data_IF_391507410237
#
_entry.id   IF_391507410237
#
_cell.length_a   1.000
_cell.length_b   1.000
_cell.length_c   1.000
_cell.angle_alpha   90.00
_cell.angle_beta   90.00
_cell.angle_gamma   90.00
#
_symmetry.space_group_name_H-M   'P 1'
#
loop_
_entity.id
_entity.type
_entity.pdbx_description
1 polymer ?
#
# COMPACT_ATOMS: atom_id res chain seq x y z
N UNK A 1 11.99 19.29 0.31
CA UNK A 1 11.85 19.16 2.17
C UNK A 1 12.99 18.17 2.10
N UNK A 2 13.49 18.73 2.38
CA UNK A 2 14.68 17.46 3.11
C UNK A 2 14.14 16.93 4.50
N UNK A 3 14.02 16.35 4.52
CA UNK A 3 13.92 15.06 5.79
C UNK A 3 14.13 15.36 7.05
N UNK A 4 13.60 16.23 8.17
CA UNK A 4 13.89 16.47 9.19
C UNK A 4 14.43 15.23 10.42
N UNK A 5 13.60 13.70 9.42
CA UNK A 5 14.02 12.64 10.06
C UNK A 5 15.18 12.12 10.59
N UNK A 6 15.92 12.42 10.28
CA UNK A 6 17.30 11.94 11.02
C UNK A 6 18.50 12.95 11.40
N UNK A 7 17.59 14.10 11.84
CA UNK A 7 18.39 15.38 12.08
C UNK A 7 19.87 15.36 13.01
N UNK A 8 19.66 14.30 13.81
CA UNK A 8 20.97 14.15 15.20
C UNK A 8 21.48 12.73 14.36
N UNK A 9 20.62 12.03 13.80
CA UNK A 9 21.62 10.56 13.56
C UNK A 9 21.62 10.19 11.91
N UNK A 10 23.40 10.37 11.60
CA UNK A 10 23.99 10.36 10.45
C UNK A 10 23.69 9.15 10.15
N UNK A 11 24.07 7.95 11.11
CA UNK A 11 24.23 6.85 10.80
C UNK A 11 22.84 6.43 10.31
N UNK A 12 21.85 6.68 10.48
CA UNK A 12 20.28 6.46 10.63
C UNK A 12 20.35 7.30 8.95
N UNK A 13 20.98 8.21 8.76
CA UNK A 13 20.71 8.63 7.62
C UNK A 13 21.50 8.38 6.47
N UNK A 14 22.45 7.45 6.70
CA UNK A 14 23.70 7.12 5.66
C UNK A 14 22.52 5.60 5.32
N UNK A 15 22.35 4.95 6.37
CA UNK A 15 21.48 3.22 6.32
C UNK A 15 20.57 3.91 5.21
N UNK A 16 19.61 5.00 5.22
CA UNK A 16 18.61 5.52 4.32
C UNK A 16 18.77 5.86 2.87
N UNK A 17 20.13 6.86 2.88
CA UNK A 17 20.88 6.69 1.45
C UNK A 17 21.04 5.19 0.83
N UNK A 18 21.76 4.61 1.50
CA UNK A 18 22.32 3.43 1.19
C UNK A 18 20.83 2.38 0.69
N UNK A 19 19.98 2.31 1.43
CA UNK A 19 18.78 1.59 0.81
C UNK A 19 18.18 1.96 -0.36
N UNK A 20 18.34 3.27 -0.51
CA UNK A 20 17.76 4.27 -1.35
C UNK A 20 18.48 3.68 -2.98
N UNK A 21 20.01 3.63 -2.63
CA UNK A 21 21.07 2.86 -3.76
C UNK A 21 20.88 1.90 -4.63
N UNK A 22 20.29 0.83 -3.25
CA UNK A 22 19.43 -0.31 -3.44
C UNK A 22 18.66 -0.67 -4.09
N UNK A 23 17.38 0.45 -3.84
CA UNK A 23 16.66 0.54 -4.69
C UNK A 23 16.83 0.57 -6.17
N UNK A 24 17.55 1.37 -6.34
CA UNK A 24 18.35 2.16 -7.74
C UNK A 24 18.60 0.52 -8.61
N UNK A 25 19.48 -0.02 -8.25
CA UNK A 25 20.07 -1.47 -8.12
C UNK A 25 19.72 -2.26 -8.96
N UNK A 26 18.39 -2.60 -8.15
CA UNK A 26 17.31 -3.40 -8.09
C UNK A 26 17.70 -4.52 -7.02
N UNK A 27 17.83 -4.28 -6.04
CA UNK A 27 18.34 -4.94 -5.07
C UNK A 27 17.44 -4.80 -3.52
N UNK A 28 16.06 -5.38 -4.14
CA UNK A 28 14.86 -4.92 -3.39
C UNK A 28 14.76 -5.12 -1.88
N UNK A 29 15.21 -6.27 -1.84
CA UNK A 29 15.55 -7.66 -0.68
C UNK A 29 16.23 -6.97 0.26
N UNK A 30 17.47 -6.32 -0.30
CA UNK A 30 18.08 -5.52 1.15
C UNK A 30 17.72 -4.24 1.35
N UNK A 31 17.46 -3.17 0.39
CA UNK A 31 16.92 -2.58 0.69
C UNK A 31 15.56 -2.26 1.87
N UNK A 32 14.66 -3.19 0.78
CA UNK A 32 13.54 -3.78 2.25
C UNK A 32 13.93 -3.85 3.78
N UNK A 33 15.02 -4.34 3.56
CA UNK A 33 15.91 -5.03 5.13
C UNK A 33 16.04 -3.41 6.22
N UNK A 34 16.91 -2.78 5.66
CA UNK A 34 16.93 -1.81 5.89
C UNK A 34 16.18 -0.63 6.22
N UNK A 35 15.22 -0.51 5.39
CA UNK A 35 13.84 -0.06 5.80
C UNK A 35 13.10 -0.10 6.88
N UNK A 36 13.03 -1.81 6.64
CA UNK A 36 12.00 -2.17 8.08
C UNK A 36 12.57 -1.84 9.72
N UNK A 37 14.36 -2.17 9.54
CA UNK A 37 15.09 -1.90 11.12
C UNK A 37 14.86 -0.20 11.02
N UNK A 38 14.96 0.33 9.90
CA UNK A 38 14.88 2.03 10.12
C UNK A 38 13.29 2.74 10.67
N UNK A 39 12.05 1.58 10.04
CA UNK A 39 11.09 1.84 10.84
C UNK A 39 10.58 1.25 12.10
N UNK A 40 11.49 0.81 12.27
CA UNK A 40 11.44 0.24 13.80
C UNK A 40 11.54 1.22 14.76
N UNK A 41 12.93 1.91 14.47
CA UNK A 41 13.04 3.12 15.60
C UNK A 41 12.39 4.79 14.94
N UNK A 42 11.92 4.43 14.07
CA UNK A 42 11.70 6.12 12.99
C UNK A 42 9.84 6.35 12.51
N UNK A 43 9.31 5.09 12.73
CA UNK A 43 8.32 5.02 12.47
C UNK A 43 6.70 6.47 13.28
N UNK A 44 7.06 6.58 14.37
CA UNK A 44 6.82 7.75 14.95
C UNK A 44 7.36 9.10 14.93
N UNK A 45 8.48 9.19 14.23
CA UNK A 45 9.08 10.72 13.92
C UNK A 45 8.22 11.39 12.48
N UNK A 46 8.44 12.62 12.85
CA UNK A 46 8.38 13.52 12.03
C UNK A 46 9.28 13.25 10.51
N UNK A 47 8.56 12.49 8.98
CA UNK A 47 8.81 12.47 8.45
C UNK A 47 8.71 11.40 7.82
N UNK A 48 8.52 10.43 9.13
CA UNK A 48 8.33 8.82 8.57
C UNK A 48 7.78 8.49 7.13
N UNK A 49 6.79 9.59 6.93
CA UNK A 49 5.87 9.37 5.84
C UNK A 49 7.39 8.81 4.25
N UNK A 50 8.66 9.14 4.58
CA UNK A 50 9.35 8.88 3.37
C UNK A 50 10.03 7.84 3.61
N UNK A 51 9.93 7.02 5.19
CA UNK A 51 10.58 5.55 4.99
C UNK A 51 9.00 4.90 4.40
N UNK A 52 7.80 5.06 4.68
CA UNK A 52 6.81 4.06 3.99
C UNK A 52 6.40 4.53 2.69
N UNK A 53 7.13 5.82 2.01
CA UNK A 53 6.85 6.33 0.73
C UNK A 53 8.13 4.73 0.25
N UNK A 54 9.49 4.99 0.40
CA UNK A 54 10.23 4.09 -0.12
C UNK A 54 10.10 2.56 0.03
N UNK A 55 9.58 2.36 1.19
CA UNK A 55 8.94 0.55 1.58
C UNK A 55 7.64 0.50 -0.08
N UNK A 56 7.19 1.57 -0.05
CA UNK A 56 6.04 1.35 -0.79
C UNK A 56 6.60 1.09 -2.77
N UNK A 57 7.35 2.25 -2.50
CA UNK A 57 8.31 2.38 -4.18
C UNK A 57 8.55 1.01 -4.09
N UNK A 58 9.45 0.03 -3.61
CA UNK A 58 10.09 -1.52 -4.03
C UNK A 58 8.61 -2.42 -4.12
N UNK A 59 7.83 -2.44 -3.01
CA UNK A 59 6.39 -3.20 -3.64
C UNK A 59 5.54 -2.70 -5.19
N UNK A 60 5.89 -1.76 -5.10
CA UNK A 60 5.61 -0.69 -6.83
C UNK A 60 6.16 -1.68 -8.08
N UNK A 61 7.45 -1.33 -7.95
CA UNK A 61 8.64 -2.19 -8.74
C UNK A 61 8.26 -3.73 -8.87
N UNK A 62 7.93 -4.44 -7.23
CA UNK A 62 7.95 -5.81 -7.35
C UNK A 62 6.55 -6.38 -7.98
N UNK A 63 5.97 -5.29 -7.94
CA UNK A 63 4.10 -5.48 -8.40
C UNK A 63 4.28 -5.56 -10.24
N UNK A 64 4.90 -4.64 -10.58
CA UNK A 64 4.92 -4.44 -11.87
C UNK A 64 6.01 -5.27 -12.65
N UNK A 65 7.07 -5.84 -11.85
CA UNK A 65 7.82 -6.82 -12.27
C UNK A 65 7.06 -8.75 -12.20
N UNK A 66 5.96 -8.59 -11.42
CA UNK A 66 5.30 -10.00 -11.13
C UNK A 66 3.79 -9.96 -12.16
N UNK A 67 3.41 -8.45 -12.36
CA UNK A 67 2.75 -8.27 -13.76
C UNK A 67 2.81 -9.28 -15.38
N UNK A 68 4.43 -9.39 -15.39
CA UNK A 68 4.67 -9.95 -16.36
C UNK A 68 4.97 -11.55 -16.14
N UNK A 69 4.61 -12.02 -14.92
CA UNK A 69 4.84 -13.38 -14.90
C UNK A 69 3.51 -14.37 -14.87
N UNK A 70 3.78 -15.46 -14.98
CA UNK A 70 2.39 -16.65 -14.99
C UNK A 70 1.70 -16.44 -13.53
N UNK A 71 1.89 -15.63 -13.02
CA UNK A 71 1.39 -15.96 -11.21
C UNK A 71 0.75 -14.02 -11.13
N UNK A 72 -0.35 -13.73 -11.61
CA UNK A 72 -1.10 -12.68 -11.12
C UNK A 72 -1.18 -12.41 -9.66
N UNK A 73 -1.31 -13.46 -8.84
CA UNK A 73 -1.33 -13.43 -7.84
C UNK A 73 -0.81 -12.48 -6.63
N UNK A 74 0.54 -12.72 -7.45
CA UNK A 74 1.75 -12.45 -6.54
C UNK A 74 1.70 -11.03 -7.16
N UNK A 75 1.60 -10.77 -7.93
CA UNK A 75 1.60 -8.60 -8.27
C UNK A 75 0.35 -8.03 -7.83
N UNK A 76 -0.64 -8.93 -7.37
CA UNK A 76 -1.89 -8.30 -6.85
C UNK A 76 -1.16 -8.33 -4.69
N UNK A 77 -0.88 -9.05 -4.93
CA UNK A 77 -0.10 -9.24 -3.05
C UNK A 77 0.74 -7.96 -2.91
N UNK A 78 1.95 -7.86 -3.63
CA UNK A 78 2.31 -6.71 -3.54
C UNK A 78 1.73 -5.71 -3.53
N UNK A 79 0.39 -5.46 -4.52
CA UNK A 79 0.12 -4.40 -4.53
C UNK A 79 -0.86 -3.78 -3.29
N UNK A 80 -0.93 -4.77 -3.05
CA UNK A 80 -2.03 -4.91 -1.24
C UNK A 80 -0.98 -4.35 -0.20
N UNK A 81 0.13 -5.27 -0.38
CA UNK A 81 1.14 -4.90 0.27
C UNK A 81 1.80 -2.91 0.45
N UNK A 82 1.71 -2.70 -0.67
CA UNK A 82 2.11 -1.40 -1.00
C UNK A 82 0.46 -0.23 -0.76
N UNK A 83 -0.25 -0.77 -0.60
CA UNK A 83 -1.56 0.18 -0.36
C UNK A 83 -1.18 0.00 1.09
N UNK A 84 -1.15 -1.00 1.75
CA UNK A 84 -0.85 -0.97 3.62
C UNK A 84 0.08 -0.23 4.11
N UNK A 85 1.74 0.11 3.02
CA UNK A 85 2.25 1.30 3.61
C UNK A 85 1.86 2.72 3.04
N UNK A 86 0.87 2.87 2.31
CA UNK A 86 0.38 4.15 2.18
C UNK A 86 -0.50 4.52 3.14
N UNK A 87 -1.14 3.28 3.53
CA UNK A 87 -2.24 3.66 5.04
C UNK A 87 -1.41 3.96 5.83
N UNK A 88 -0.23 3.64 6.28
CA UNK A 88 0.53 4.79 7.74
C UNK A 88 0.29 6.05 8.07
N UNK A 89 0.62 6.69 7.18
CA UNK A 89 0.89 7.87 7.01
C UNK A 89 -0.16 9.02 6.14
N UNK A 90 -0.73 9.79 7.14
CA UNK A 90 -2.02 10.36 6.49
C UNK A 90 -1.35 11.63 5.42
N UNK A 91 -0.12 12.18 5.10
CA UNK A 91 0.07 12.36 3.83
C UNK A 91 0.68 11.46 2.63
N UNK A 92 0.47 10.15 2.76
CA UNK A 92 0.07 9.12 1.73
C UNK A 92 -1.13 8.85 1.43
N UNK A 93 -2.21 9.61 1.67
CA UNK A 93 -3.66 8.94 1.44
C UNK A 93 -3.90 9.29 0.47
N UNK A 94 -3.82 9.66 -0.21
CA UNK A 94 -3.81 10.29 -1.90
C UNK A 94 -3.17 9.03 -2.43
N UNK A 95 -1.60 8.30 -2.37
CA UNK A 95 -1.05 7.44 -3.09
C UNK A 95 -1.98 6.16 -2.52
N UNK A 96 -2.59 6.13 -1.36
CA UNK A 96 -3.45 4.83 -0.81
C UNK A 96 -4.50 4.68 -1.93
N UNK A 97 -5.42 6.14 -2.10
CA UNK A 97 -6.58 6.04 -3.14
C UNK A 97 -6.24 5.26 -4.26
N UNK A 98 -4.85 5.87 -4.78
CA UNK A 98 -4.65 5.89 -6.11
C UNK A 98 -3.53 4.33 -6.19
N UNK A 99 -3.55 3.49 -5.37
CA UNK A 99 -3.70 2.36 -5.37
C UNK A 99 -4.68 1.17 -4.79
N UNK A 100 -5.57 1.69 -4.20
CA UNK A 100 -7.20 1.01 -3.93
C UNK A 100 -7.49 1.18 -5.44
N UNK A 101 -7.34 1.95 -5.98
CA UNK A 101 -8.09 2.43 -7.43
C UNK A 101 -7.69 0.70 -8.40
N UNK A 102 -6.30 1.13 -8.37
CA UNK A 102 -5.82 -0.10 -9.37
C UNK A 102 -5.72 -1.13 -8.68
N UNK A 103 -6.06 -1.76 -7.63
CA UNK A 103 -6.55 -2.94 -7.40
C UNK A 103 -8.08 -3.11 -7.24
N UNK A 104 -8.95 -2.12 -7.35
CA UNK A 104 -10.08 -2.26 -7.36
C UNK A 104 -10.38 -2.56 -9.15
N UNK A 105 -9.47 -2.43 -10.15
CA UNK A 105 -9.50 -2.40 -11.51
C UNK A 105 -9.13 -3.93 -11.63
N UNK A 106 -8.25 -3.96 -11.29
CA UNK A 106 -7.43 -5.44 -11.77
C UNK A 106 -8.68 -6.25 -10.95
N UNK A 107 -9.00 -6.41 -9.82
CA UNK A 107 -10.01 -7.49 -9.75
C UNK A 107 -11.33 -7.61 -9.36
N UNK A 108 -11.62 -5.92 -10.52
CA UNK A 108 -13.41 -5.78 -10.83
C UNK A 108 -14.45 -5.86 -9.45
N UNK A 109 -13.39 -5.13 -8.21
CA UNK A 109 -13.80 -5.68 -6.62
C UNK A 109 -14.67 -4.63 -6.35
N UNK A 110 -15.74 -3.86 -6.36
CA UNK A 110 -16.52 -2.52 -5.80
C UNK A 110 -16.34 -2.33 -4.70
N UNK A 111 -15.83 -3.52 -3.57
CA UNK A 111 -15.57 -3.24 -2.15
C UNK A 111 -13.77 -2.17 -2.45
N UNK A 112 -12.95 -2.40 -3.08
CA UNK A 112 -11.80 -1.77 -3.22
C UNK A 112 -12.10 -0.22 -3.44
N UNK A 113 -13.07 -0.46 -4.73
CA UNK A 113 -13.77 1.03 -5.11
C UNK A 113 -14.45 1.76 -4.12
N UNK A 114 -14.92 1.32 -3.37
CA UNK A 114 -15.70 2.08 -2.33
C UNK A 114 -14.52 2.33 -1.02
N UNK A 115 -13.52 1.50 -0.82
CA UNK A 115 -12.37 2.18 -0.39
C UNK A 115 -11.69 3.09 -0.60
N UNK A 116 -11.33 3.34 -1.74
CA UNK A 116 -10.32 4.03 -2.70
C UNK A 116 -11.68 5.52 -2.72
N UNK A 117 -12.94 5.47 -2.82
CA UNK A 117 -14.08 6.89 -2.60
C UNK A 117 -13.51 7.22 -0.87
N UNK A 118 -13.70 6.50 -0.32
CA UNK A 118 -13.48 6.61 1.32
C UNK A 118 -12.46 7.49 1.59
N UNK A 119 -11.27 6.88 1.27
CA UNK A 119 -9.73 7.11 1.48
C UNK A 119 -9.38 8.83 0.42
N UNK A 120 -9.86 8.51 -0.65
CA UNK A 120 -9.57 9.91 -1.37
C UNK A 120 -10.35 11.06 -0.81
N UNK A 121 -12.03 11.07 -0.44
CA UNK A 121 -12.21 11.63 0.44
C UNK A 121 -11.95 12.22 1.73
N UNK A 122 -11.02 11.27 2.69
CA UNK A 122 -10.72 11.78 3.43
C UNK A 122 -9.25 12.37 3.13
N UNK A 123 -8.28 11.72 1.89
CA UNK A 123 -7.41 12.95 1.26
C UNK A 123 -7.38 14.19 1.07
N UNK A 124 -8.94 14.56 0.40
CA UNK A 124 -9.17 15.84 0.08
C UNK A 124 -9.46 16.60 1.54
N UNK A 125 -10.07 16.16 2.60
CA UNK A 125 -10.39 16.86 3.54
C UNK A 125 -9.25 17.34 4.67
N UNK A 126 -8.21 16.50 4.71
CA UNK A 126 -6.72 17.07 5.08
C UNK A 126 -6.25 17.86 4.28
N UNK A 127 -6.40 18.02 3.37
CA UNK A 127 -5.65 18.92 1.94
C UNK A 127 -6.38 20.20 2.72
N UNK A 128 -7.51 19.85 2.79
CA UNK A 128 -8.36 21.47 2.91
C UNK A 128 -7.93 22.15 3.83
N UNK A 129 -7.53 21.57 5.14
CA UNK A 129 -7.61 21.91 6.24
C UNK A 129 -5.66 22.63 6.02
N UNK A 130 -4.99 22.39 5.72
CA UNK A 130 -3.35 22.45 5.34
C UNK A 130 -3.18 23.90 4.37
N UNK A 131 -4.51 24.31 3.84
CA UNK A 131 -4.56 25.34 2.75
C UNK A 131 -3.51 26.38 3.52
N UNK A 132 -3.28 26.81 4.61
CA UNK A 132 -2.51 28.07 5.05
C UNK A 132 -1.68 28.39 4.36
N UNK A 133 -0.58 28.00 3.40
CA UNK A 133 0.70 28.08 3.27
C UNK A 133 0.94 27.77 2.03
N UNK A 134 0.40 28.23 1.03
CA UNK A 134 1.10 27.83 -0.65
C UNK A 134 1.08 29.51 -1.24
N UNK A 135 2.51 29.93 -0.22
CA UNK A 135 3.01 31.91 -1.07
C UNK A 135 3.19 31.00 -2.73
N UNK A 136 3.51 30.18 -2.93
CA UNK A 136 3.90 29.93 -4.04
C UNK A 136 3.35 29.02 -5.07
N UNK A 137 3.24 29.96 -6.36
CA UNK A 137 2.18 29.81 -7.60
C UNK A 137 2.30 28.24 -8.28
N UNK A 138 3.60 28.28 -8.35
CA UNK A 138 3.69 26.53 -9.07
C UNK A 138 3.29 25.41 -8.17
N UNK A 139 3.50 25.87 -6.78
CA UNK A 139 3.33 24.64 -5.38
C UNK A 139 1.77 24.93 -5.42
N UNK A 140 1.06 25.85 -5.70
CA UNK A 140 -0.38 25.85 -5.34
C UNK A 140 -0.83 25.20 -6.99
N UNK A 141 -0.36 25.30 -7.98
CA UNK A 141 -0.86 24.51 -9.60
C UNK A 141 -0.81 23.11 -8.97
N UNK A 142 0.73 22.57 -8.35
CA UNK A 142 0.87 21.23 -8.45
C UNK A 142 -0.46 20.66 -7.71
N UNK A 143 -0.52 21.30 -6.45
CA UNK A 143 -1.47 21.01 -5.12
C UNK A 143 -3.16 21.07 -5.89
N UNK A 144 -3.22 21.84 -6.74
CA UNK A 144 -4.76 22.13 -7.73
C UNK A 144 -4.58 20.62 -8.68
N UNK A 145 -3.70 20.16 -9.25
CA UNK A 145 -3.56 19.40 -9.99
C UNK A 145 -3.97 17.97 -9.51
N UNK A 146 -3.11 18.00 -8.43
CA UNK A 146 -3.31 16.77 -7.38
C UNK A 146 -4.80 16.68 -6.92
N UNK A 147 -5.33 17.68 -6.39
CA UNK A 147 -6.79 17.95 -5.72
C UNK A 147 -7.54 17.51 -7.21
N UNK A 148 -8.07 18.06 -8.14
CA UNK A 148 -8.24 17.78 -9.83
C UNK A 148 -7.96 15.74 -9.74
N UNK A 149 -6.83 15.08 -9.60
CA UNK A 149 -7.07 14.04 -9.75
C UNK A 149 -7.37 12.83 -9.01
N UNK A 150 -7.46 12.91 -7.68
CA UNK A 150 -8.16 12.79 -6.05
C UNK A 150 -9.74 12.82 -6.77
N UNK A 151 -10.59 14.30 -7.11
CA UNK A 151 -12.15 13.88 -7.65
C UNK A 151 -12.44 13.25 -9.06
N UNK A 152 -11.52 12.92 -10.06
CA UNK A 152 -11.96 12.31 -11.12
C UNK A 152 -11.73 10.63 -10.55
N UNK A 153 -10.65 10.08 -9.80
CA UNK A 153 -10.68 9.16 -9.21
C UNK A 153 -11.83 8.74 -8.43
N UNK A 154 -12.42 9.84 -7.49
CA UNK A 154 -13.52 9.70 -7.10
C UNK A 154 -14.22 9.32 -7.58
N UNK A 155 -14.82 9.76 -9.01
CA UNK A 155 -16.15 9.96 -10.02
C UNK A 155 -15.99 8.48 -10.43
N UNK A 156 -15.03 8.21 -11.43
CA UNK A 156 -14.53 7.56 -11.37
C UNK A 156 -15.36 5.67 -10.59
N UNK A 157 -14.51 6.19 -9.68
CA UNK A 157 -14.41 4.92 -8.68
C UNK A 157 -16.17 4.75 -8.13
N UNK A 158 -16.93 5.63 -8.40
CA UNK A 158 -18.24 6.07 -7.85
C UNK A 158 -19.16 5.57 -9.06
N UNK A 159 -18.54 5.93 -10.48
CA UNK A 159 -19.65 5.30 -11.27
C UNK A 159 -19.28 3.62 -11.75
N UNK A 160 -18.18 3.08 -11.13
CA UNK A 160 -17.88 2.04 -11.49
C UNK A 160 -18.61 0.82 -10.13
N UNK A 161 -18.93 1.30 -9.30
CA UNK A 161 -19.64 0.66 -8.17
C UNK A 161 -21.10 0.86 -8.57
N UNK A 162 -21.82 1.83 -9.13
CA UNK A 162 -23.13 1.65 -9.46
C UNK A 162 -23.14 0.80 -10.83
N UNK A 163 -22.31 0.86 -11.78
CA UNK A 163 -22.21 0.17 -12.51
C UNK A 163 -22.15 -1.49 -12.63
N UNK A 164 -21.64 -1.93 -11.44
CA UNK A 164 -21.69 -3.38 -10.99
C UNK A 164 -23.01 -3.34 -9.91
N UNK A 165 -24.09 -2.40 -9.72
CA UNK A 165 -24.97 -2.86 -9.19
C UNK A 165 -26.26 -3.42 -10.11
N UNK A 166 -25.57 -3.09 -11.26
CA UNK A 166 -26.80 -3.47 -12.50
C UNK A 166 -26.36 -5.03 -13.25
N UNK A 167 -25.09 -5.63 -13.05
CA UNK A 167 -24.69 -6.69 -13.24
C UNK A 167 -24.98 -8.32 -12.28
N UNK A 168 -25.97 -7.61 -11.19
CA UNK A 168 -26.17 -8.10 -10.52
C UNK A 168 -27.26 -9.44 -10.09
N UNK A 169 -27.12 -10.09 -11.45
CA UNK A 169 -27.44 -11.53 -12.34
C UNK A 169 -26.44 -12.37 -12.35
N UNK A 170 -25.77 -13.19 -11.58
CA UNK A 170 -25.09 -14.20 -11.46
C UNK A 170 -24.35 -14.52 -9.71
N UNK A 171 -25.19 -15.09 -8.78
CA UNK A 171 -24.20 -15.28 -7.34
C UNK A 171 -23.35 -16.13 -7.48
N UNK A 172 -22.12 -16.19 -8.17
CA UNK A 172 -21.01 -16.91 -7.92
C UNK A 172 -19.88 -16.04 -6.92
N UNK A 173 -20.73 -15.87 -5.14
CA UNK A 173 -20.01 -15.51 -4.14
C UNK A 173 -18.80 -16.63 -4.39
N UNK A 174 -17.35 -16.61 -3.82
CA UNK A 174 -16.22 -17.64 -3.94
C UNK A 174 -16.73 -18.12 -2.17
N UNK A 175 -17.70 -19.45 -1.95
CA UNK A 175 -17.65 -20.06 -1.22
C UNK A 175 -16.92 -20.20 0.01
N UNK A 176 -16.46 -19.30 1.12
CA UNK A 176 -15.32 -19.13 2.28
C UNK A 176 -15.55 -20.08 2.61
N UNK A 177 -14.81 -21.51 3.14
CA UNK A 177 -15.02 -22.39 3.58
C UNK A 177 -14.88 -22.32 5.05
N UNK A 178 -16.36 -21.94 5.45
CA UNK A 178 -16.33 -21.98 7.12
C UNK A 178 -15.63 -22.86 7.55
N UNK A 179 -14.98 -23.45 8.35
CA UNK A 179 -14.53 -23.79 9.93
C UNK A 179 -14.87 -23.33 11.29
N UNK A 180 -15.87 -24.20 11.80
CA UNK A 180 -16.96 -24.10 13.29
C UNK A 180 -16.26 -23.22 14.47
N UNK A 181 -16.64 -22.57 14.99
CA UNK A 181 -17.19 -22.58 16.15
C UNK A 181 -15.79 -22.50 16.70
N UNK A 182 -16.23 -21.46 18.32
CA UNK A 182 -17.02 -20.29 18.95
C UNK A 182 -16.05 -19.86 20.33
N UNK A 183 -16.37 -19.07 21.18
CA UNK A 183 -16.89 -17.28 20.87
C UNK A 183 -15.80 -16.24 21.52
N UNK A 184 -16.69 -14.88 20.63
CA UNK A 184 -16.92 -13.46 20.88
C UNK A 184 -16.34 -13.66 22.09
N UNK A 185 -15.58 -11.90 22.89
CA UNK A 185 -16.20 -10.93 22.16
C UNK A 185 -15.87 -10.10 21.30
N UNK A 186 -17.28 -9.28 20.74
CA UNK A 186 -16.75 -8.28 20.01
C UNK A 186 -16.22 -7.24 20.40
N UNK A 187 -15.56 -6.90 19.29
CA UNK A 187 -14.92 -5.03 18.87
C UNK A 187 -14.12 -5.09 17.20
N UNK A 188 -15.12 -4.65 16.34
CA UNK A 188 -14.15 -4.45 15.34
C UNK A 188 -13.39 -5.25 14.51
N UNK A 189 -13.36 -6.07 13.68
CA UNK A 189 -12.32 -7.01 13.52
C UNK A 189 -12.19 -6.93 11.79
N UNK A 190 -13.48 -6.57 11.89
CA UNK A 190 -13.68 -6.22 9.74
C UNK A 190 -12.84 -5.12 9.12
N UNK A 191 -11.55 -5.03 9.41
CA UNK A 191 -10.65 -4.10 9.29
C UNK A 191 -9.17 -4.61 9.09
N UNK A 192 -8.72 -6.02 9.80
CA UNK A 192 -7.98 -6.88 10.30
C UNK A 192 -7.86 -7.26 8.75
N UNK A 193 -7.34 -6.60 7.76
CA UNK A 193 -7.20 -6.49 6.59
C UNK A 193 -5.32 -7.15 6.48
N UNK A 194 -4.54 -7.09 4.71
CA UNK A 194 -3.20 -7.28 5.05
C UNK A 194 -2.14 -7.07 5.73
N UNK A 195 -2.66 -6.06 6.61
CA UNK A 195 -1.57 -4.93 7.14
C UNK A 195 -1.37 -5.83 8.42
N UNK A 196 -2.18 -5.99 9.12
CA UNK A 196 -2.24 -6.73 10.82
C UNK A 196 -1.24 -7.97 10.40
N UNK A 197 -2.00 -9.17 9.24
CA UNK A 197 -1.02 -10.16 8.65
C UNK A 197 0.63 -9.59 8.57
N UNK A 198 0.86 -8.57 7.81
CA UNK A 198 2.41 -8.35 7.31
C UNK A 198 2.96 -7.32 8.83
N UNK A 199 2.17 -6.35 9.37
CA UNK A 199 2.73 -5.74 10.72
C UNK A 199 3.44 -6.71 11.76
N UNK A 200 2.09 -7.89 12.13
CA UNK A 200 2.65 -8.78 12.96
C UNK A 200 3.41 -10.11 12.56
N UNK A 201 3.70 -10.43 11.50
CA UNK A 201 4.94 -11.05 10.98
C UNK A 201 6.17 -10.67 12.05
N UNK A 202 6.79 -11.91 12.19
CA UNK A 202 8.46 -11.05 13.22
C UNK A 202 9.42 -10.41 12.08
N UNK A 203 10.01 -9.94 12.66
CA UNK A 203 10.90 -9.24 11.56
C UNK A 203 11.74 -9.84 10.90
N UNK A 204 12.36 -11.62 11.32
CA UNK A 204 13.05 -12.34 11.48
C UNK A 204 12.30 -13.39 9.99
N UNK A 205 10.83 -13.44 10.13
CA UNK A 205 9.82 -14.17 9.33
C UNK A 205 9.55 -13.00 8.18
N UNK A 206 9.58 -11.84 8.15
CA UNK A 206 9.45 -10.89 7.12
C UNK A 206 11.19 -10.73 6.58
N UNK A 207 11.83 -10.55 7.11
CA UNK A 207 13.48 -11.24 6.44
C UNK A 207 13.42 -12.66 6.00
N UNK A 208 12.88 -13.55 6.35
CA UNK A 208 13.06 -14.95 5.50
C UNK A 208 11.91 -15.18 4.54
N UNK A 209 10.49 -14.60 4.74
CA UNK A 209 9.89 -14.29 3.59
C UNK A 209 9.87 -14.00 2.09
N UNK A 210 11.13 -12.59 2.25
CA UNK A 210 12.08 -12.01 1.79
C UNK A 210 13.12 -12.50 0.85
N UNK A 211 14.02 -13.36 1.97
CA UNK A 211 14.88 -14.29 1.20
C UNK A 211 14.83 -15.66 1.16
N UNK A 212 13.69 -16.41 1.12
CA UNK A 212 13.61 -17.45 1.10
C UNK A 212 12.92 -17.26 -0.12
N UNK A 213 13.65 -16.86 -1.48
CA UNK A 213 13.29 -16.45 -2.68
C UNK A 213 12.11 -16.06 -3.15
N UNK A 214 12.42 -15.06 -3.82
CA UNK A 214 11.27 -14.83 -5.11
C UNK A 214 10.71 -16.34 -5.89
N UNK A 215 11.67 -17.29 -5.70
CA UNK A 215 11.64 -18.46 -6.09
C UNK A 215 10.74 -19.37 -5.26
N UNK A 216 10.47 -19.34 -4.20
CA UNK A 216 9.95 -20.14 -3.18
C UNK A 216 8.43 -19.73 -2.77
N UNK A 217 8.14 -18.00 -2.86
CA UNK A 217 7.41 -17.09 -3.51
C UNK A 217 6.63 -17.55 -4.87
N UNK A 218 7.14 -17.69 -5.09
CA UNK A 218 6.62 -18.57 -7.11
C UNK A 218 6.32 -20.08 -6.62
N UNK A 219 6.83 -21.12 -5.71
CA UNK A 219 6.78 -22.46 -5.60
C UNK A 219 5.33 -22.83 -4.36
N UNK A 220 5.23 -21.61 -3.57
CA UNK A 220 3.88 -21.45 -2.94
C UNK A 220 2.51 -21.36 -4.33
N UNK A 221 2.75 -21.07 -5.16
CA UNK A 221 1.63 -21.16 -6.60
C UNK A 221 1.98 -22.56 -7.19
N UNK A 222 2.74 -23.92 -7.20
CA UNK A 222 2.37 -24.82 -7.90
C UNK A 222 1.77 -25.79 -7.03
N UNK A 223 2.00 -25.13 -5.72
CA UNK A 223 1.13 -26.80 -5.26
C UNK A 223 -0.23 -26.97 -4.50
N UNK A 224 -0.92 -27.35 -5.40
CA UNK A 224 -2.14 -27.54 -5.01
C UNK A 224 -2.89 -28.01 -6.77
N UNK A 225 -1.67 -28.95 -7.18
CA UNK A 225 -2.71 -29.40 -8.52
C UNK A 225 -2.04 -31.22 -8.36
N UNK A 226 -2.56 -31.60 -7.51
CA UNK A 226 -2.93 -33.10 -7.57
C UNK A 226 -4.10 -33.57 -6.84
#
# INVERSE_FOLDING_TARGET
MESSLFNDDEEGAELFCNAKDLITKGDHSKALEIIVDLLVFYAQKQGSSLLHSEQARIFSKLSRAAATTENPNLAFTFLLVLVSCYFQDVNLLRLCAEGLHDLAQRLGSPLYYKECVRIAKQALYVSHKDNNVAQNELLRGLEEKRRMKLELLIKDSEFRISGSKTESIRNDEPKFVESKRSPEPVKDEANKGPRLFWMGLDVKIKRELMKVSIEKLRGFVTVRGH
#
